data_IF_699556873324
#
_entry.id   IF_699556873324
#
_cell.length_a   1.000
_cell.length_b   1.000
_cell.length_c   1.000
_cell.angle_alpha   90.00
_cell.angle_beta   90.00
_cell.angle_gamma   90.00
#
_symmetry.space_group_name_H-M   'P 1'
#
loop_
_entity.id
_entity.type
_entity.pdbx_description
1 polymer ?
#
# COMPACT_ATOMS: atom_id res chain seq x y z
N UNK A 1 -55.56 3.04 -27.43
CA UNK A 1 -55.30 3.75 -25.94
C UNK A 1 -54.78 2.31 -25.58
N UNK A 2 -53.48 2.42 -25.21
CA UNK A 2 -52.11 1.38 -25.24
C UNK A 2 -52.46 1.20 -23.47
N UNK A 3 -52.47 2.04 -22.77
CA UNK A 3 -52.93 1.90 -21.36
C UNK A 3 -53.46 0.87 -21.04
N UNK A 4 -55.30 1.52 -21.54
CA UNK A 4 -56.35 0.66 -20.72
C UNK A 4 -55.95 -0.85 -21.74
N UNK A 5 -55.35 -1.35 -22.14
CA UNK A 5 -55.37 -2.73 -22.62
C UNK A 5 -54.36 -3.81 -21.90
N UNK A 6 -53.35 -2.96 -21.37
CA UNK A 6 -52.50 -3.93 -20.48
C UNK A 6 -53.11 -3.90 -18.79
N UNK A 7 -53.78 -3.16 -18.55
CA UNK A 7 -54.53 -3.22 -17.25
C UNK A 7 -55.82 -4.75 -16.90
N UNK A 8 -56.52 -4.83 -18.65
CA UNK A 8 -57.06 -5.17 -18.81
C UNK A 8 -57.10 -7.49 -18.79
N UNK A 9 -55.72 -7.88 -18.96
CA UNK A 9 -55.22 -8.85 -19.23
C UNK A 9 -54.35 -9.38 -18.05
N UNK A 10 -54.18 -8.72 -16.94
CA UNK A 10 -53.28 -8.79 -15.85
C UNK A 10 -51.71 -9.28 -16.20
N UNK A 11 -51.57 -8.77 -17.79
CA UNK A 11 -50.36 -9.60 -18.37
C UNK A 11 -49.59 -7.65 -18.11
N UNK A 12 -49.88 -6.58 -17.84
CA UNK A 12 -49.47 -5.05 -17.86
C UNK A 12 -48.44 -5.27 -17.27
N UNK A 13 -47.06 -4.74 -17.78
CA UNK A 13 -46.46 -4.13 -16.18
C UNK A 13 -45.57 -4.88 -14.92
N UNK A 14 -45.39 -6.02 -15.55
CA UNK A 14 -43.91 -6.42 -14.71
C UNK A 14 -43.01 -5.28 -14.98
N UNK A 15 -42.63 -4.59 -13.88
CA UNK A 15 -41.06 -4.04 -14.26
C UNK A 15 -39.84 -5.19 -14.02
N UNK A 16 -39.53 -5.97 -15.02
CA UNK A 16 -38.92 -6.96 -15.38
C UNK A 16 -37.40 -6.35 -15.25
N UNK A 17 -37.03 -5.17 -15.54
CA UNK A 17 -35.97 -4.13 -14.92
C UNK A 17 -35.73 -3.81 -13.06
N UNK A 18 -36.52 -4.13 -12.34
CA UNK A 18 -35.79 -3.20 -11.59
C UNK A 18 -35.11 -4.90 -10.10
N UNK A 19 -35.56 -5.92 -10.78
CA UNK A 19 -34.79 -7.20 -10.04
C UNK A 19 -33.52 -7.11 -10.17
N UNK A 20 -32.58 -6.91 -11.49
CA UNK A 20 -31.64 -6.61 -11.64
C UNK A 20 -30.89 -5.71 -10.87
N UNK A 21 -31.73 -4.47 -10.75
CA UNK A 21 -30.89 -3.46 -10.33
C UNK A 21 -30.77 -3.65 -8.60
N UNK A 22 -31.86 -4.19 -8.15
CA UNK A 22 -31.65 -4.72 -6.58
C UNK A 22 -30.83 -6.04 -6.34
N UNK A 23 -30.91 -6.67 -7.32
CA UNK A 23 -29.75 -7.82 -7.45
C UNK A 23 -28.14 -7.02 -7.33
N UNK A 24 -27.99 -6.20 -8.26
CA UNK A 24 -26.61 -5.84 -8.27
C UNK A 24 -26.15 -5.00 -6.71
N UNK A 25 -27.31 -4.11 -6.50
CA UNK A 25 -27.34 -3.48 -5.44
C UNK A 25 -26.88 -4.50 -4.41
N UNK A 26 -27.59 -5.62 -4.32
CA UNK A 26 -27.13 -6.94 -3.00
C UNK A 26 -25.53 -6.78 -3.28
N UNK A 27 -25.43 -7.28 -4.46
CA UNK A 27 -23.67 -7.66 -5.06
C UNK A 27 -22.84 -6.99 -4.69
N UNK A 28 -23.10 -5.34 -5.05
CA UNK A 28 -21.89 -4.18 -3.95
C UNK A 28 -22.63 -4.01 -2.85
N UNK A 29 -23.06 -4.33 -2.11
CA UNK A 29 -23.07 -4.41 -0.28
C UNK A 29 -22.45 -5.17 -0.27
N UNK A 30 -22.45 -6.68 -0.74
CA UNK A 30 -21.59 -7.67 -0.11
C UNK A 30 -20.00 -7.51 -0.82
N UNK A 31 -19.91 -6.85 -1.93
CA UNK A 31 -18.08 -6.54 -2.06
C UNK A 31 -18.19 -5.39 -1.20
N UNK A 32 -18.77 -4.20 -0.55
CA UNK A 32 -18.61 -3.75 0.23
C UNK A 32 -17.77 -3.87 1.98
N UNK A 33 -19.19 -4.90 1.88
CA UNK A 33 -18.96 -5.73 3.49
C UNK A 33 -17.71 -6.00 3.10
N UNK A 34 -17.70 -7.10 2.56
CA UNK A 34 -16.17 -7.77 2.16
C UNK A 34 -15.12 -6.69 2.15
N UNK A 35 -15.13 -5.98 1.26
CA UNK A 35 -14.06 -4.94 1.21
C UNK A 35 -13.58 -4.12 2.41
N UNK A 36 -14.61 -4.35 3.40
CA UNK A 36 -14.36 -3.47 4.93
C UNK A 36 -14.20 -4.20 5.61
N UNK A 37 -14.38 -5.54 5.61
CA UNK A 37 -13.56 -6.61 6.45
C UNK A 37 -12.68 -7.03 6.38
N UNK A 38 -11.81 -7.05 4.90
CA UNK A 38 -10.66 -7.42 4.51
C UNK A 38 -9.83 -6.20 5.41
N UNK A 39 -10.18 -5.08 5.01
CA UNK A 39 -9.54 -4.02 5.47
C UNK A 39 -9.54 -3.85 6.91
N UNK A 40 -10.41 -3.96 7.80
CA UNK A 40 -10.30 -4.73 9.08
C UNK A 40 -9.02 -5.17 9.46
N UNK A 41 -9.21 -6.35 8.75
CA UNK A 41 -7.82 -7.45 8.88
C UNK A 41 -6.71 -6.94 8.54
N UNK A 42 -6.45 -6.28 7.30
CA UNK A 42 -4.82 -5.91 7.15
C UNK A 42 -4.68 -4.29 8.06
N UNK A 43 -5.35 -3.51 8.35
CA UNK A 43 -5.90 -2.55 9.59
C UNK A 43 -4.96 -3.33 11.01
N UNK A 44 -5.60 -4.07 10.81
CA UNK A 44 -5.27 -5.28 12.49
C UNK A 44 -3.59 -5.54 12.36
N UNK A 45 -3.66 -6.36 11.00
CA UNK A 45 -2.44 -6.73 11.20
C UNK A 45 -1.45 -5.65 10.61
N UNK A 46 -1.40 -4.55 10.26
CA UNK A 46 -0.30 -3.47 9.99
C UNK A 46 -0.24 -2.42 11.43
N UNK A 47 -1.45 -2.68 12.35
CA UNK A 47 -0.82 -1.88 13.73
C UNK A 47 0.05 -2.87 15.04
N UNK A 48 0.50 -4.58 14.25
CA UNK A 48 1.16 -5.24 15.27
C UNK A 48 2.37 -4.90 14.83
N UNK A 49 2.69 -4.83 13.73
CA UNK A 49 4.54 -3.85 13.57
C UNK A 49 4.66 -2.89 14.82
N UNK A 50 3.40 -2.12 15.48
CA UNK A 50 3.89 -0.97 16.22
C UNK A 50 4.51 -1.73 17.66
N UNK A 51 4.33 -2.93 17.20
CA UNK A 51 4.67 -3.96 18.95
C UNK A 51 5.89 -4.56 18.56
N UNK A 52 6.60 -5.23 17.18
CA UNK A 52 7.77 -5.75 16.93
C UNK A 52 8.70 -5.04 16.74
N UNK A 53 9.72 -5.22 17.37
CA UNK A 53 10.92 -4.44 17.63
C UNK A 53 11.53 -4.70 16.00
N UNK A 54 12.43 -3.45 15.96
CA UNK A 54 13.55 -3.60 14.87
C UNK A 54 14.60 -2.89 14.63
N UNK A 55 15.99 -3.43 15.54
CA UNK A 55 17.15 -3.04 15.69
C UNK A 55 17.75 -2.08 14.35
N UNK A 56 18.24 -0.92 14.52
CA UNK A 56 19.18 -0.48 13.34
C UNK A 56 19.81 -1.05 12.32
N UNK A 57 20.70 -2.04 12.75
CA UNK A 57 21.51 -3.19 11.84
C UNK A 57 20.30 -4.28 10.95
N UNK A 58 19.34 -4.38 11.66
CA UNK A 58 18.01 -5.36 10.80
C UNK A 58 17.26 -4.41 9.96
N UNK A 59 17.13 -2.87 10.15
CA UNK A 59 16.50 -2.01 9.08
C UNK A 59 17.34 -2.10 7.85
N UNK A 60 18.72 -1.50 8.23
CA UNK A 60 20.09 -1.59 7.35
C UNK A 60 19.88 -2.29 6.23
N UNK A 61 19.66 -4.49 7.18
CA UNK A 61 19.65 -5.22 5.95
C UNK A 61 18.64 -5.58 5.28
N UNK A 62 17.53 -5.40 5.92
CA UNK A 62 16.09 -5.64 5.54
C UNK A 62 15.31 -4.20 4.30
N UNK A 63 15.55 -3.16 4.61
CA UNK A 63 14.91 -1.94 3.99
C UNK A 63 16.41 -1.21 3.16
N UNK A 64 17.26 -0.89 3.85
CA UNK A 64 18.35 -0.09 2.93
C UNK A 64 18.83 -0.35 1.80
N UNK A 65 19.39 -2.03 2.13
CA UNK A 65 20.27 -2.54 1.40
C UNK A 65 19.63 -3.06 0.11
N UNK A 66 17.87 -2.96 0.51
CA UNK A 66 16.84 -3.52 -0.89
C UNK A 66 16.59 -2.37 -1.69
N UNK A 67 16.47 -1.20 -0.92
CA UNK A 67 15.82 -0.15 -1.63
C UNK A 67 17.48 0.76 -2.20
N UNK A 68 18.56 0.77 -1.70
CA UNK A 68 19.72 1.47 -2.36
C UNK A 68 20.81 0.67 -2.01
N UNK A 69 20.41 -0.64 -2.96
CA UNK A 69 21.93 -1.79 -3.36
C UNK A 69 23.15 -1.18 -3.39
N UNK A 70 24.06 -1.13 -2.76
CA UNK A 70 25.69 -0.80 -3.15
C UNK A 70 25.83 -0.98 -4.97
N UNK A 71 26.17 0.10 -5.10
CA UNK A 71 26.56 0.28 -6.52
C UNK A 71 27.95 -0.69 -6.31
N UNK A 72 28.43 -1.86 -7.29
CA UNK A 72 29.17 -2.81 -7.51
C UNK A 72 29.57 -3.03 -8.76
N UNK A 73 31.31 -3.49 -8.88
CA UNK A 73 31.68 -3.46 -10.27
C UNK A 73 32.35 -2.06 -11.02
N UNK A 74 32.86 -2.09 -12.32
CA UNK A 74 33.65 -1.55 -12.51
C UNK A 74 32.91 -0.22 -13.66
N UNK A 75 31.09 -0.50 -13.59
CA UNK A 75 30.12 0.40 -13.83
C UNK A 75 29.88 1.04 -13.22
N UNK A 76 30.27 1.28 -11.76
CA UNK A 76 29.68 2.07 -10.22
C UNK A 76 30.55 3.19 -10.54
N UNK A 77 30.22 4.56 -10.93
CA UNK A 77 30.65 5.94 -11.27
C UNK A 77 30.34 6.69 -9.34
N UNK A 78 31.14 7.88 -9.44
CA UNK A 78 30.73 8.46 -7.97
C UNK A 78 29.89 9.21 -7.98
N UNK A 79 29.03 9.37 -9.23
CA UNK A 79 27.23 9.91 -8.92
C UNK A 79 26.19 8.85 -8.37
N UNK A 80 26.76 7.36 -8.83
CA UNK A 80 26.29 6.38 -8.39
C UNK A 80 26.43 5.86 -7.02
N UNK A 81 27.76 6.51 -6.73
CA UNK A 81 28.06 6.36 -5.36
C UNK A 81 27.36 7.45 -4.50
N UNK A 82 27.40 8.43 -4.76
CA UNK A 82 26.77 9.81 -4.14
C UNK A 82 25.38 10.12 -3.98
N UNK A 83 24.61 9.30 -4.96
CA UNK A 83 22.89 8.87 -5.20
C UNK A 83 22.42 8.39 -3.93
N UNK A 84 23.74 6.47 -4.43
CA UNK A 84 23.73 5.42 -3.09
C UNK A 84 23.45 6.39 -1.40
N UNK A 85 24.36 6.73 -1.35
CA UNK A 85 24.69 7.51 0.03
C UNK A 85 23.83 8.54 0.27
N UNK A 86 23.61 9.67 -0.21
CA UNK A 86 22.12 10.46 -0.24
C UNK A 86 20.60 9.72 -0.02
N UNK A 87 20.53 8.45 -0.74
CA UNK A 87 19.38 7.67 -0.50
C UNK A 87 19.12 7.12 0.89
N UNK A 88 20.56 6.72 1.46
CA UNK A 88 20.32 5.94 2.54
C UNK A 88 20.61 6.94 3.69
N UNK A 89 20.99 7.98 3.45
CA UNK A 89 20.86 9.00 4.44
C UNK A 89 19.63 9.65 4.72
N UNK A 90 19.08 9.24 3.88
CA UNK A 90 17.60 10.23 3.98
C UNK A 90 16.85 9.19 4.31
N UNK A 91 17.35 7.75 4.18
CA UNK A 91 16.11 7.10 5.26
C UNK A 91 16.54 6.83 6.47
N UNK A 92 17.85 6.73 6.63
CA UNK A 92 18.39 6.67 7.92
C UNK A 92 17.88 7.33 8.97
N UNK A 93 17.98 8.46 8.34
CA UNK A 93 16.95 9.96 9.18
C UNK A 93 15.54 9.74 9.18
N UNK A 94 15.06 9.69 8.19
CA UNK A 94 13.54 9.17 8.17
C UNK A 94 13.24 8.24 9.35
N UNK A 95 14.07 7.20 9.27
CA UNK A 95 13.80 6.40 10.43
C UNK A 95 14.04 6.32 11.88
N UNK A 96 15.41 7.79 12.24
CA UNK A 96 15.13 8.31 13.19
C UNK A 96 14.33 9.62 13.80
N UNK A 97 14.14 10.39 12.55
CA UNK A 97 13.45 11.83 13.31
C UNK A 97 12.22 12.52 12.25
N UNK A 98 11.85 11.53 11.14
CA UNK A 98 10.65 12.27 9.79
C UNK A 98 9.29 11.94 11.17
N UNK A 99 8.26 13.06 10.93
CA UNK A 99 7.36 13.28 10.96
C UNK A 99 6.37 11.69 11.82
N UNK A 100 6.21 11.45 13.26
CA UNK A 100 5.34 10.07 13.45
C UNK A 100 6.61 9.06 13.40
N UNK A 101 7.95 9.45 13.12
CA UNK A 101 8.81 8.07 13.52
C UNK A 101 8.52 7.48 15.23
N UNK A 102 9.26 6.24 14.71
CA UNK A 102 9.13 5.34 15.56
C UNK A 102 10.13 4.37 15.47
N UNK A 103 11.37 5.10 15.99
CA UNK A 103 12.66 4.21 16.01
C UNK A 103 12.88 3.21 16.75
N UNK A 104 13.31 1.96 16.26
CA UNK A 104 13.38 0.50 17.40
C UNK A 104 11.97 -0.38 16.81
N UNK A 105 10.86 -0.09 16.04
CA UNK A 105 10.17 -0.40 16.05
C UNK A 105 9.88 -0.84 14.24
N UNK A 106 9.18 -1.54 13.91
CA UNK A 106 8.90 -2.22 12.32
C UNK A 106 7.68 -1.36 11.42
N UNK A 107 7.16 -0.75 12.40
CA UNK A 107 6.22 0.48 11.71
C UNK A 107 7.06 2.06 11.50
N UNK A 108 8.40 1.90 12.46
CA UNK A 108 9.15 3.01 12.11
C UNK A 108 9.55 2.93 10.77
N UNK A 109 9.86 1.35 10.34
CA UNK A 109 10.67 1.05 9.33
C UNK A 109 9.76 1.43 7.83
N UNK A 110 8.68 0.89 7.87
CA UNK A 110 7.83 1.11 7.20
C UNK A 110 7.68 2.64 7.06
N UNK A 111 7.14 3.33 8.08
CA UNK A 111 6.94 4.80 8.08
C UNK A 111 7.79 5.76 7.36
N UNK A 112 9.32 4.91 7.68
CA UNK A 112 10.72 5.82 7.11
C UNK A 112 10.69 5.75 5.77
N UNK A 113 10.05 4.61 4.90
CA UNK A 113 9.98 3.83 4.00
C UNK A 113 9.00 4.69 2.94
N UNK A 114 8.09 4.71 3.41
CA UNK A 114 6.95 5.50 3.07
C UNK A 114 7.42 7.21 2.66
N UNK A 115 7.81 7.43 3.84
CA UNK A 115 8.41 9.01 4.04
C UNK A 115 9.34 8.95 3.10
N UNK A 116 10.28 8.22 2.93
CA UNK A 116 11.24 8.36 1.71
C UNK A 116 11.10 8.61 -0.14
N UNK A 117 9.74 7.18 -0.32
CA UNK A 117 8.71 7.28 -1.38
C UNK A 117 7.86 7.66 -1.69
N UNK A 118 7.57 8.79 -0.73
CA UNK A 118 6.36 10.01 -1.13
C UNK A 118 7.05 11.37 -1.75
N UNK A 119 8.25 11.71 -0.54
CA UNK A 119 8.86 13.01 -0.39
C UNK A 119 10.22 13.11 -1.33
N UNK A 120 11.01 11.64 -1.28
CA UNK A 120 12.27 11.99 -2.12
C UNK A 120 12.55 11.11 -3.22
N UNK A 121 12.27 9.73 -3.45
CA UNK A 121 12.36 9.20 -3.92
C UNK A 121 12.30 9.43 -5.55
N UNK A 122 12.13 10.76 -5.79
CA UNK A 122 12.28 11.23 -7.23
C UNK A 122 11.20 12.16 -7.52
N UNK A 123 11.49 14.01 -8.37
CA UNK A 123 10.29 14.56 -8.76
C UNK A 123 10.44 13.88 -10.12
N UNK A 124 9.34 12.92 -10.78
CA UNK A 124 8.81 13.18 -11.56
C UNK A 124 6.79 13.16 -11.38
N UNK A 125 6.71 13.66 -12.90
CA UNK A 125 4.93 14.79 -12.32
C UNK A 125 4.20 13.31 -12.31
N UNK A 126 3.53 13.35 -11.09
CA UNK A 126 2.74 13.05 -10.18
C UNK A 126 2.53 12.28 -8.85
N UNK A 127 3.18 12.65 -8.09
CA UNK A 127 3.47 11.89 -6.66
C UNK A 127 2.37 11.05 -6.42
N UNK A 128 0.68 11.17 -7.00
CA UNK A 128 -0.23 10.23 -6.22
C UNK A 128 -0.68 9.15 -7.30
N UNK A 129 -0.07 9.31 -8.49
CA UNK A 129 -0.30 8.11 -9.42
C UNK A 129 0.46 6.75 -9.58
N UNK A 130 1.90 7.36 -9.30
CA UNK A 130 2.97 6.48 -8.59
C UNK A 130 2.87 5.65 -7.43
N UNK A 131 2.80 6.58 -6.63
CA UNK A 131 2.14 6.02 -4.84
C UNK A 131 1.16 4.90 -4.75
N UNK A 132 0.34 5.24 -5.95
CA UNK A 132 -1.06 4.29 -5.63
C UNK A 132 -1.17 3.35 -6.57
N UNK A 133 -0.20 3.40 -7.84
CA UNK A 133 -0.49 1.72 -8.93
C UNK A 133 1.27 2.19 -9.67
N UNK A 134 1.82 2.48 -9.18
CA UNK A 134 3.59 2.70 -9.87
C UNK A 134 4.69 1.50 -9.71
N UNK A 135 5.35 0.97 -10.20
CA UNK A 135 6.31 -0.40 -9.82
C UNK A 135 6.79 -0.03 -8.73
N UNK A 136 6.98 0.85 -8.00
CA UNK A 136 7.39 1.42 -6.43
C UNK A 136 6.44 0.84 -5.38
N UNK A 137 5.15 0.85 -5.75
CA UNK A 137 4.16 0.94 -5.06
C UNK A 137 3.94 -1.29 -5.04
N UNK A 138 4.55 -1.55 -5.79
CA UNK A 138 4.74 -3.30 -5.71
C UNK A 138 6.24 -3.44 -4.73
N UNK A 139 7.07 -2.95 -4.91
CA UNK A 139 8.07 -2.86 -4.34
C UNK A 139 7.87 -2.62 -2.92
N UNK A 140 7.16 -1.28 -2.47
CA UNK A 140 6.87 -1.21 -0.68
C UNK A 140 6.20 -2.39 -0.63
N UNK A 141 5.21 -3.04 -1.11
CA UNK A 141 3.94 -4.22 -0.98
C UNK A 141 4.71 -4.71 -0.29
N UNK A 142 5.96 -5.51 -1.45
CA UNK A 142 6.52 -6.60 -1.30
C UNK A 142 7.66 -6.48 0.11
N UNK A 143 8.00 -5.39 0.23
CA UNK A 143 8.73 -5.19 1.50
C UNK A 143 7.75 -4.81 3.07
N UNK A 144 6.39 -4.68 2.82
CA UNK A 144 5.72 -4.55 3.73
C UNK A 144 5.19 -6.15 4.00
N UNK A 145 5.35 -6.63 2.88
CA UNK A 145 4.77 -8.53 3.31
C UNK A 145 5.80 -8.99 4.05
N UNK A 146 6.96 -8.94 3.80
CA UNK A 146 8.12 -9.36 4.51
C UNK A 146 8.09 -8.68 5.87
N UNK A 147 7.91 -7.25 6.55
CA UNK A 147 8.20 -6.75 7.39
C UNK A 147 7.31 -8.09 8.29
N UNK A 148 6.23 -7.70 7.72
CA UNK A 148 5.01 -8.68 8.62
C UNK A 148 5.03 -9.85 8.59
N UNK A 149 6.08 -10.37 8.45
CA UNK A 149 6.09 -11.96 8.04
C UNK A 149 7.70 -12.61 8.92
N UNK A 150 7.83 -11.38 9.11
CA UNK A 150 9.57 -11.55 9.86
C UNK A 150 9.22 -11.30 11.50
N UNK A 151 7.93 -11.64 12.36
CA UNK A 151 7.62 -11.75 12.71
C UNK A 151 7.16 -13.02 13.71
N UNK A 152 6.78 -14.03 12.76
CA UNK A 152 6.24 -15.08 13.09
C UNK A 152 7.40 -16.04 13.17
N UNK A 153 8.61 -15.55 13.95
CA UNK A 153 9.70 -16.86 13.96
C UNK A 153 10.17 -16.83 15.39
N UNK A 154 9.33 -16.05 16.25
CA UNK A 154 9.76 -16.60 17.44
C UNK A 154 9.05 -16.82 18.58
#
# INVERSE_FOLDING_TARGET
NTWQRAHRTGRGLRLRHTSTVAARWKLIEAELLRTAADWREQVEEWRTLTRQPMAFPEFRSAILDRVAPTPEGPQATDRMWANWQRTRDRLAWAWEAAPGAMPGTRYGAWQALTYWATHDAGRESSRLERTMHGPQVQKLRAILGDLLTMGGQN
#
